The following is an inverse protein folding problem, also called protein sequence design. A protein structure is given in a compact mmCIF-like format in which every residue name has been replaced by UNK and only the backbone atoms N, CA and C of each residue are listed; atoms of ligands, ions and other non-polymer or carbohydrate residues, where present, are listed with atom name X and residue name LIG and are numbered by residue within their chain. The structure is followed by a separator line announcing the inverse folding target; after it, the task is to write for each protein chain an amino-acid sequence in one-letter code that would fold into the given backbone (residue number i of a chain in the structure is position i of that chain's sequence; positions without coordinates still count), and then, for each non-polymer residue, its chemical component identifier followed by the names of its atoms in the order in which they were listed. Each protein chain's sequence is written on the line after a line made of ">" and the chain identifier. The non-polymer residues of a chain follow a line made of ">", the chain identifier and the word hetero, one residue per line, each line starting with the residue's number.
data_IF_697329408403
#
_entry.id   IF_697329408403
#
_cell.length_a   1.000
_cell.length_b   1.000
_cell.length_c   1.000
_cell.angle_alpha   90.00
_cell.angle_beta   90.00
_cell.angle_gamma   90.00
#
_symmetry.space_group_name_H-M   'P 1'
#
loop_
_entity.id
_entity.type
_entity.pdbx_description
1 polymer ?
#
# COMPACT_ATOMS: atom_id res chain seq x y z
N UNK A 1 -12.01 2.66 -2.77
CA UNK A 1 -10.87 3.38 -2.43
C UNK A 1 -10.45 2.39 -1.23
N UNK A 2 -9.33 2.16 -1.06
CA UNK A 2 -8.92 1.41 0.46
C UNK A 2 -8.25 2.47 1.36
N UNK A 3 -8.11 1.59 2.47
CA UNK A 3 -7.13 1.86 3.30
C UNK A 3 -6.02 1.99 3.87
N UNK A 4 -5.47 3.02 4.20
CA UNK A 4 -4.03 2.91 4.26
C UNK A 4 -3.40 3.34 5.85
N UNK A 5 -3.17 2.57 6.61
CA UNK A 5 -2.09 3.14 7.66
C UNK A 5 -0.70 2.38 8.03
N UNK A 6 0.28 3.07 8.09
CA UNK A 6 1.60 3.14 8.74
C UNK A 6 1.84 3.64 10.12
N UNK A 7 2.93 2.98 10.54
CA UNK A 7 3.76 3.39 11.60
C UNK A 7 5.52 3.05 11.14
N UNK A 8 5.95 3.75 11.87
CA UNK A 8 7.83 3.44 12.06
C UNK A 8 8.20 4.32 13.64
N UNK A 9 8.84 3.59 13.69
CA UNK A 9 9.34 3.50 15.59
C UNK A 9 11.17 4.29 15.47
N UNK A 10 11.63 4.21 16.37
CA UNK A 10 12.28 4.91 16.19
C UNK A 10 13.55 4.01 17.10
N UNK A 11 13.61 2.50 16.54
CA UNK A 11 14.66 1.61 17.03
C UNK A 11 13.95 1.19 17.98
N UNK A 12 12.80 1.06 18.22
CA UNK A 12 11.30 0.25 19.21
C UNK A 12 10.57 -0.83 18.68
N UNK A 13 9.98 -1.92 19.06
CA UNK A 13 9.65 -2.78 18.61
C UNK A 13 8.18 -2.30 19.89
N UNK A 14 7.07 -2.22 18.82
CA UNK A 14 5.70 -1.60 19.27
C UNK A 14 4.81 -2.46 18.42
N UNK A 15 3.56 -2.80 19.36
CA UNK A 15 2.28 -3.42 18.24
C UNK A 15 1.62 -2.15 18.22
N UNK A 16 0.58 -2.14 17.00
CA UNK A 16 -0.22 -1.08 16.50
C UNK A 16 -1.35 -0.76 18.04
N UNK A 17 -1.62 -2.05 18.28
CA UNK A 17 -2.02 -1.36 19.70
C UNK A 17 -1.71 -0.46 21.09
N UNK A 18 -0.15 -0.83 20.43
CA UNK A 18 0.84 0.64 21.36
C UNK A 18 1.03 1.78 20.91
N UNK A 19 0.63 1.23 19.61
CA UNK A 19 1.07 2.64 18.97
C UNK A 19 -0.44 3.70 18.72
N UNK A 20 -1.09 3.45 18.68
CA UNK A 20 -2.33 3.49 18.28
C UNK A 20 -3.86 3.66 19.87
N UNK A 21 -3.50 2.68 20.57
CA UNK A 21 -4.42 2.59 21.26
C UNK A 21 -5.17 1.63 20.68
N UNK A 22 -6.05 0.59 21.49
CA UNK A 22 -6.78 -0.58 21.31
C UNK A 22 -8.04 0.10 20.73
N UNK A 23 -9.24 1.07 20.62
CA UNK A 23 -10.40 1.77 20.35
C UNK A 23 -9.95 2.04 18.87
N UNK A 24 -8.40 3.30 18.65
CA UNK A 24 -8.43 3.29 17.21
C UNK A 24 -8.04 1.94 16.60
N UNK A 25 -7.69 1.26 16.70
CA UNK A 25 -7.08 -0.15 16.20
C UNK A 25 -8.30 -0.91 15.77
N UNK A 26 -9.56 -0.90 16.67
CA UNK A 26 -10.73 -1.75 16.41
C UNK A 26 -11.58 -0.33 15.62
N UNK A 27 -11.29 0.89 15.39
CA UNK A 27 -12.19 1.90 15.06
C UNK A 27 -11.74 1.66 13.34
N UNK A 28 -10.26 1.34 13.06
CA UNK A 28 -9.83 1.43 11.73
C UNK A 28 -10.21 0.03 11.36
N UNK A 29 -10.41 -1.62 11.88
CA UNK A 29 -10.40 -2.65 11.66
C UNK A 29 -12.00 -3.05 11.35
N UNK A 30 -12.87 -1.93 12.01
CA UNK A 30 -14.15 -1.72 11.38
C UNK A 30 -14.16 -1.11 10.02
N UNK A 31 -13.76 -0.58 9.51
CA UNK A 31 -13.65 0.33 8.33
C UNK A 31 -13.56 -0.73 7.22
N UNK A 32 -13.30 -2.29 7.68
CA UNK A 32 -13.80 -3.55 6.70
C UNK A 32 -15.14 -3.48 6.30
N UNK A 33 -16.17 -2.80 7.24
CA UNK A 33 -17.52 -3.24 6.67
C UNK A 33 -17.80 -2.72 5.40
N UNK A 34 -17.04 -1.68 5.15
CA UNK A 34 -17.06 -1.38 3.68
C UNK A 34 -16.02 -1.53 2.91
N UNK A 35 -15.19 -1.74 3.20
CA UNK A 35 -13.60 -2.04 2.66
C UNK A 35 -13.12 -3.73 2.85
N UNK A 36 -14.74 -4.35 2.36
CA UNK A 36 -14.70 -6.16 3.01
C UNK A 36 -13.63 -6.70 1.82
N UNK A 37 -13.22 -6.62 0.92
CA UNK A 37 -12.45 -7.11 -0.56
C UNK A 37 -11.03 -7.64 0.19
N UNK A 38 -10.86 -7.79 1.35
CA UNK A 38 -9.47 -8.27 2.50
C UNK A 38 -8.53 -6.92 2.63
N UNK A 39 -8.04 -8.00 3.09
CA UNK A 39 -6.48 -6.70 4.15
C UNK A 39 -5.21 -7.69 4.23
N UNK A 40 -4.30 -7.04 4.50
CA UNK A 40 -3.08 -7.31 4.31
C UNK A 40 -2.15 -6.35 5.00
N UNK A 41 -0.90 -6.80 5.34
CA UNK A 41 -0.10 -5.97 6.84
C UNK A 41 1.41 -6.07 6.17
N UNK A 42 2.51 -5.68 6.01
CA UNK A 42 3.89 -5.91 6.07
C UNK A 42 4.43 -5.21 7.48
N UNK A 43 5.17 -6.40 8.47
CA UNK A 43 5.82 -5.54 9.55
C UNK A 43 7.72 -6.05 9.66
N UNK A 44 7.93 -4.74 9.75
CA UNK A 44 9.51 -5.17 10.09
C UNK A 44 9.42 -5.68 11.57
N UNK A 45 10.25 -7.16 11.42
CA UNK A 45 10.47 -7.86 12.10
C UNK A 45 12.04 -7.55 12.78
N UNK A 46 12.80 -8.03 13.72
CA UNK A 46 13.97 -8.16 13.32
C UNK A 46 14.46 -9.59 13.67
N UNK A 47 15.27 -9.51 12.27
CA UNK A 47 15.64 -11.15 11.82
C UNK A 47 15.95 -11.68 13.52
N UNK A 48 16.73 -11.65 14.13
CA UNK A 48 16.72 -12.59 15.51
C UNK A 48 15.28 -13.03 16.25
N UNK A 49 14.44 -11.81 16.28
CA UNK A 49 12.69 -12.62 16.55
C UNK A 49 11.73 -12.66 15.42
N UNK A 50 11.97 -12.99 14.35
CA UNK A 50 11.29 -13.64 13.40
C UNK A 50 10.57 -15.01 14.06
N UNK A 51 9.43 -14.84 14.34
CA UNK A 51 9.05 -16.10 14.71
C UNK A 51 8.36 -17.10 13.86
N UNK A 52 8.32 -18.56 14.11
CA UNK A 52 8.26 -19.35 12.89
C UNK A 52 6.66 -19.07 12.23
N UNK A 53 7.14 -19.29 11.16
CA UNK A 53 5.48 -19.34 10.08
C UNK A 53 4.21 -19.72 10.49
N UNK A 54 3.45 -19.10 10.97
CA UNK A 54 2.23 -19.79 11.05
C UNK A 54 1.56 -19.69 9.48
N UNK A 55 0.67 -20.19 8.90
CA UNK A 55 0.37 -20.69 7.53
C UNK A 55 0.34 -18.94 6.79
N UNK A 56 0.15 -18.96 5.88
CA UNK A 56 -0.63 -18.06 4.81
C UNK A 56 0.37 -16.65 4.48
N UNK A 57 1.79 -16.33 5.44
CA UNK A 57 2.82 -15.42 4.51
C UNK A 57 4.43 -16.46 5.10
N UNK A 58 4.97 -16.24 4.14
CA UNK A 58 6.42 -16.43 3.78
C UNK A 58 7.17 -15.59 4.40
N UNK A 59 8.22 -15.61 5.46
CA UNK A 59 9.32 -14.97 5.76
C UNK A 59 9.76 -14.72 4.21
N UNK A 60 10.27 -13.67 4.30
CA UNK A 60 11.40 -13.67 3.32
C UNK A 60 12.70 -13.60 4.28
N UNK A 61 13.45 -14.83 3.36
CA UNK A 61 14.05 -14.89 4.62
C UNK A 61 15.67 -13.98 4.65
N UNK A 62 15.45 -12.55 3.56
CA UNK A 62 16.84 -11.77 3.79
C UNK A 62 16.37 -10.77 4.97
N UNK A 63 15.48 -10.26 4.55
CA UNK A 63 15.23 -8.87 5.26
C UNK A 63 14.60 -8.37 6.39
N UNK A 64 13.97 -9.60 7.28
CA UNK A 64 12.94 -9.49 8.75
C UNK A 64 11.76 -8.88 8.83
N UNK A 65 11.68 -8.88 7.17
CA UNK A 65 9.83 -8.26 6.80
C UNK A 65 9.31 -9.73 6.78
N UNK A 66 8.09 -9.26 7.84
CA UNK A 66 6.52 -10.22 7.29
C UNK A 66 5.82 -9.71 6.76
N UNK A 67 4.86 -10.56 6.11
CA UNK A 67 3.51 -10.31 5.12
C UNK A 67 2.78 -11.13 5.75
N UNK A 68 1.70 -10.39 5.59
CA UNK A 68 0.51 -11.01 5.70
C UNK A 68 -0.74 -10.54 4.72
N UNK A 69 -1.49 -11.04 4.04
CA UNK A 69 -2.72 -11.10 3.27
C UNK A 69 -3.55 -11.89 3.37
N UNK A 70 -4.80 -11.13 3.21
CA UNK A 70 -5.91 -12.14 3.40
C UNK A 70 -6.71 -11.66 2.52
N UNK A 71 -8.23 -12.24 1.49
CA UNK A 71 -9.02 -12.03 1.00
C UNK A 71 -10.82 -11.97 1.89
N UNK A 72 -10.38 -12.04 3.09
CA UNK A 72 -11.48 -12.32 3.87
C UNK A 72 -11.52 -10.80 4.40
N UNK A 73 -12.62 -10.00 5.21
CA UNK A 73 -12.42 -8.82 5.72
C UNK A 73 -11.96 -8.63 6.91
N UNK A 74 -10.85 -7.98 7.60
CA UNK A 74 -10.56 -7.49 8.51
C UNK A 74 -11.33 -8.07 10.05
N UNK A 75 -12.63 -7.30 10.24
CA UNK A 75 -13.42 -7.96 11.33
C UNK A 75 -13.74 -9.28 11.38
N UNK A 76 -13.66 -9.91 10.25
CA UNK A 76 -14.02 -11.87 9.93
C UNK A 76 -12.70 -12.54 10.23
N UNK A 77 -11.93 -11.60 10.34
CA UNK A 77 -10.10 -12.47 10.29
C UNK A 77 -9.64 -12.19 11.62
N UNK A 78 -9.96 -13.18 12.43
CA UNK A 78 -8.98 -12.98 13.94
C UNK A 78 -7.23 -13.12 13.86
N UNK A 79 -6.80 -13.46 12.64
CA UNK A 79 -5.45 -13.05 12.36
C UNK A 79 -5.18 -11.41 12.52
N UNK A 80 -6.20 -10.45 12.41
CA UNK A 80 -5.20 -9.11 12.01
C UNK A 80 -5.67 -8.91 13.77
N UNK A 81 -6.36 -9.20 14.83
CA UNK A 81 -5.78 -9.23 16.30
C UNK A 81 -4.56 -9.40 16.66
N UNK A 82 -4.53 -11.03 16.51
CA UNK A 82 -2.57 -11.43 16.54
C UNK A 82 -1.67 -10.45 15.99
N UNK A 83 -2.11 -10.27 15.04
CA UNK A 83 -0.94 -9.26 14.53
C UNK A 83 -0.54 -7.72 14.99
N UNK A 84 -2.18 -7.22 15.14
CA UNK A 84 -2.24 -5.70 15.55
C UNK A 84 -1.62 -5.52 17.41
N UNK A 85 -1.86 -7.17 17.89
CA UNK A 85 -0.77 -6.93 19.01
C UNK A 85 1.07 -7.45 18.95
N UNK A 86 1.41 -7.75 17.83
CA UNK A 86 2.32 -8.63 17.86
C UNK A 86 3.51 -7.02 17.06
N UNK A 87 4.63 -7.30 18.58
CA UNK A 87 5.50 -5.92 18.42
C UNK A 87 6.33 -6.17 16.53
N UNK A 88 6.75 -4.57 16.11
CA UNK A 88 7.55 -4.61 15.15
C UNK A 88 8.26 -3.50 15.26
N UNK A 89 9.16 -2.91 14.68
CA UNK A 89 9.91 -1.69 14.49
C UNK A 89 9.34 -0.66 13.54
N UNK A 90 8.26 -1.54 13.02
CA UNK A 90 7.47 -0.60 11.60
C UNK A 90 6.70 -1.43 11.23
N UNK A 91 4.76 -0.86 10.47
CA UNK A 91 4.52 -1.91 9.72
C UNK A 91 3.52 -0.19 8.93
N UNK A 92 2.88 -1.01 8.22
CA UNK A 92 1.96 -0.52 7.42
C UNK A 92 0.83 -2.07 6.77
N UNK A 93 -0.47 -1.27 6.98
CA UNK A 93 -1.06 -1.58 6.69
C UNK A 93 -2.96 -1.73 6.08
N UNK A 94 -3.20 -2.24 5.31
CA UNK A 94 -4.11 -2.41 3.93
C UNK A 94 -5.71 -2.57 4.34
N UNK A 95 -6.72 -1.84 4.23
CA UNK A 95 -7.91 -2.88 4.18
C UNK A 95 -7.84 -2.05 2.40
N UNK A 96 -8.76 -3.16 2.05
CA UNK A 96 -8.77 -3.30 0.58
C UNK A 96 -10.03 -3.03 0.26
N UNK A 97 -10.74 -2.78 -0.91
CA UNK A 97 -12.18 -2.21 -1.36
C UNK A 97 -11.51 -2.11 -3.04
N UNK A 98 -11.81 -3.07 -3.73
CA UNK A 98 -11.54 -3.50 -4.78
C UNK A 98 -11.81 -2.58 -6.02
N UNK A 99 -11.03 -1.57 -6.96
CA UNK A 99 -11.88 -0.74 -7.97
C UNK A 99 -12.78 -1.47 -9.12
N UNK A 100 -13.77 -1.17 -9.53
CA UNK A 100 -14.43 -2.23 -10.57
C UNK A 100 -13.60 -2.96 -11.50
N UNK A 101 -13.60 -4.05 -12.01
CA UNK A 101 -13.35 -5.17 -12.44
C UNK A 101 -11.66 -5.92 -12.43
N UNK A 102 -11.35 -5.42 -11.35
CA UNK A 102 -10.17 -5.74 -10.79
C UNK A 102 -10.40 -7.67 -10.29
N UNK A 103 -9.57 -8.48 -10.35
CA UNK A 103 -10.09 -9.65 -9.65
C UNK A 103 -10.10 -9.45 -8.08
N UNK A 104 -10.70 -10.01 -7.33
CA UNK A 104 -10.28 -10.62 -6.28
C UNK A 104 -9.53 -12.04 -5.75
N UNK A 105 -8.11 -11.29 -6.06
CA UNK A 105 -7.25 -12.75 -6.13
C UNK A 105 -6.09 -12.25 -4.76
N UNK A 106 -5.34 -13.41 -4.45
CA UNK A 106 -4.41 -13.16 -3.27
C UNK A 106 -3.38 -12.05 -4.21
N UNK A 107 -2.91 -12.37 -5.28
CA UNK A 107 -1.94 -11.81 -5.97
C UNK A 107 -2.30 -10.05 -6.02
N UNK A 108 -3.40 -9.77 -6.04
CA UNK A 108 -3.88 -8.51 -6.04
C UNK A 108 -3.82 -7.99 -4.47
N UNK A 109 -3.82 -8.49 -3.83
CA UNK A 109 -4.21 -7.91 -2.38
C UNK A 109 -2.42 -7.73 -1.98
N UNK A 110 -2.58 -6.01 -0.99
CA UNK A 110 -1.83 -5.31 -0.55
C UNK A 110 -1.01 -5.97 0.69
N UNK A 111 -0.10 -6.06 1.16
CA UNK A 111 1.01 -5.31 0.32
C UNK A 111 1.74 -5.86 -0.71
N UNK A 112 2.41 -5.46 -1.48
CA UNK A 112 2.81 -5.98 -2.63
C UNK A 112 4.71 -5.85 -1.63
N UNK A 113 5.30 -7.26 -2.39
CA UNK A 113 6.43 -6.90 -1.70
C UNK A 113 7.64 -7.19 -2.85
N UNK A 114 9.13 -6.71 -3.18
CA UNK A 114 9.81 -6.90 -3.94
C UNK A 114 11.09 -5.89 -3.42
N UNK A 115 12.46 -6.54 -3.37
CA UNK A 115 14.04 -6.10 -3.46
C UNK A 115 13.84 -5.23 -1.88
N UNK A 116 13.17 -6.03 -1.06
CA UNK A 116 13.01 -5.45 0.71
C UNK A 116 12.35 -4.47 0.90
N UNK A 117 11.28 -4.37 -0.07
CA UNK A 117 10.26 -3.01 -0.10
C UNK A 117 8.99 -3.42 -0.11
N UNK A 118 8.09 -3.16 0.73
CA UNK A 118 6.54 -3.58 1.03
C UNK A 118 6.15 -1.94 0.19
N UNK A 119 5.05 -2.44 -0.17
CA UNK A 119 4.33 -1.65 -0.67
C UNK A 119 2.91 -1.56 -0.99
N UNK A 120 1.98 -0.87 -0.63
CA UNK A 120 0.58 -0.36 -0.11
C UNK A 120 0.20 0.78 -1.17
N UNK A 121 -1.19 0.81 -1.80
CA UNK A 121 -1.49 2.02 -2.75
C UNK A 121 -3.17 2.51 -2.92
N UNK A 122 -4.13 3.29 -2.15
CA UNK A 122 -5.22 3.87 -2.34
C UNK A 122 -5.46 4.54 -3.46
N UNK A 123 -5.51 4.04 -4.69
CA UNK A 123 -5.94 4.51 -5.82
C UNK A 123 -6.58 3.80 -6.87
N UNK A 124 -6.66 4.33 -7.74
CA UNK A 124 -7.23 3.84 -9.12
C UNK A 124 -6.11 4.78 -10.51
N UNK A 125 -5.08 3.49 -11.81
CA UNK A 125 -4.84 4.21 -12.51
C UNK A 125 -5.70 3.96 -13.28
N UNK A 126 -5.69 4.84 -14.38
CA UNK A 126 -7.01 4.47 -15.51
C UNK A 126 -6.54 5.38 -16.53
N UNK A 127 -6.72 5.21 -17.78
CA UNK A 127 -7.01 6.40 -18.91
C UNK A 127 -8.17 7.62 -18.64
N UNK A 128 -8.18 7.96 -19.83
CA UNK A 128 -9.32 9.39 -19.81
C UNK A 128 -10.37 8.56 -20.37
N UNK A 129 -10.73 7.31 -20.66
CA UNK A 129 -11.80 6.60 -21.09
C UNK A 129 -11.81 5.61 -19.84
N UNK A 130 -11.18 5.79 -18.61
CA UNK A 130 -12.15 4.62 -17.17
C UNK A 130 -11.44 3.70 -17.64
N UNK A 131 -10.14 3.33 -18.54
CA UNK A 131 -10.11 1.88 -18.53
C UNK A 131 -8.50 1.61 -17.54
N UNK A 132 -8.70 0.60 -16.87
CA UNK A 132 -7.41 0.52 -16.18
C UNK A 132 -6.09 0.31 -16.87
N UNK A 133 -4.66 0.71 -16.21
CA UNK A 133 -3.77 1.00 -16.81
C UNK A 133 -3.09 -0.18 -17.11
N UNK A 134 -3.58 -1.55 -16.64
CA UNK A 134 -3.16 -2.84 -16.53
C UNK A 134 -4.07 -3.88 -17.76
N UNK A 135 -5.42 -3.08 -17.68
CA UNK A 135 -5.93 -3.90 -19.00
C UNK A 135 -5.86 -3.01 -20.64
N UNK A 136 -5.12 -2.01 -20.29
CA UNK A 136 -5.11 -1.06 -21.63
C UNK A 136 -3.65 -1.57 -22.45
N UNK A 137 -2.52 -2.22 -21.56
CA UNK A 137 -1.56 -2.31 -21.38
C UNK A 137 -0.82 -1.56 -22.45
N UNK A 138 -0.98 -0.60 -22.40
CA UNK A 138 -0.36 0.72 -23.15
C UNK A 138 1.00 1.64 -22.25
N UNK A 139 1.07 1.20 -20.55
CA UNK A 139 2.41 1.88 -20.52
C UNK A 139 3.08 0.52 -20.59
N UNK A 140 4.76 1.37 -20.67
CA UNK A 140 5.50 0.82 -20.69
C UNK A 140 6.42 0.40 -19.64
N UNK A 141 6.16 -0.68 -18.79
CA UNK A 141 7.10 -1.21 -17.45
C UNK A 141 7.66 -2.55 -18.13
N UNK A 142 8.95 -2.53 -17.24
CA UNK A 142 10.03 -3.67 -17.66
C UNK A 142 9.24 -5.21 -16.90
N UNK A 143 8.97 -5.99 -18.07
CA UNK A 143 8.37 -7.12 -17.63
C UNK A 143 8.51 -7.86 -16.71
N UNK A 144 9.84 -8.13 -16.31
CA UNK A 144 10.49 -8.72 -15.26
C UNK A 144 10.55 -7.77 -13.87
N UNK A 145 10.47 -6.40 -13.78
CA UNK A 145 10.57 -5.93 -12.37
C UNK A 145 8.69 -6.11 -12.13
N UNK A 146 8.23 -5.95 -13.31
CA UNK A 146 6.69 -5.70 -12.75
C UNK A 146 6.10 -7.31 -12.14
N UNK A 147 6.85 -8.48 -12.80
CA UNK A 147 6.65 -9.45 -12.55
C UNK A 147 7.00 -10.07 -10.72
N UNK A 148 8.05 -9.45 -10.64
CA UNK A 148 8.82 -9.33 -9.04
C UNK A 148 8.28 -8.75 -8.56
N UNK A 149 6.91 -7.46 -8.49
CA UNK A 149 6.54 -7.45 -7.84
C UNK A 149 4.75 -8.56 -7.19
N UNK A 150 4.63 -9.40 -8.06
CA UNK A 150 3.86 -10.63 -7.81
C UNK A 150 2.40 -10.41 -8.11
N UNK A 151 2.16 -8.77 -8.33
CA UNK A 151 0.67 -8.37 -8.47
C UNK A 151 0.74 -8.63 -10.18
N UNK A 152 -1.30 -8.19 -10.30
CA UNK A 152 -1.25 -7.88 -11.17
C UNK A 152 -2.43 -6.84 -11.69
N UNK A 153 -2.72 -5.84 -10.45
CA UNK A 153 -2.99 -4.62 -11.06
C UNK A 153 -2.08 -3.23 -11.38
N UNK A 154 -3.36 -1.95 -11.30
CA UNK A 154 -2.37 -0.98 -12.06
C UNK A 154 -1.33 -0.42 -10.32
N UNK A 155 -1.56 -1.09 -9.04
CA UNK A 155 -1.03 -0.82 -7.72
C UNK A 155 0.65 -1.17 -7.92
N UNK A 156 0.44 -2.61 -8.93
CA UNK A 156 1.85 -2.97 -9.41
C UNK A 156 2.29 -3.03 -10.19
N UNK A 157 2.17 -2.01 -11.10
CA UNK A 157 2.32 -1.49 -12.25
C UNK A 157 3.41 0.14 -11.40
N UNK A 158 2.65 0.61 -10.31
CA UNK A 158 2.78 2.02 -9.69
C UNK A 158 4.16 1.50 -9.00
N UNK A 159 4.21 0.38 -8.33
CA UNK A 159 5.12 -0.24 -7.45
C UNK A 159 6.57 -0.67 -8.90
N UNK A 160 6.35 -1.32 -9.67
CA UNK A 160 7.09 -1.68 -10.96
C UNK A 160 7.79 -0.41 -11.21
N UNK A 161 7.09 0.88 -11.75
CA UNK A 161 7.37 1.59 -11.98
C UNK A 161 8.62 2.47 -10.83
N UNK A 162 8.27 2.38 -9.38
CA UNK A 162 9.44 2.73 -8.38
C UNK A 162 10.61 1.97 -8.14
N UNK A 163 10.26 0.58 -8.51
CA UNK A 163 11.68 -0.06 -8.85
C UNK A 163 12.32 0.27 -9.46
N UNK A 164 11.71 0.66 -10.90
CA UNK A 164 12.87 0.68 -12.00
C UNK A 164 13.51 2.00 -11.78
N UNK A 165 13.17 3.26 -11.02
CA UNK A 165 13.86 4.55 -10.65
C UNK A 165 14.87 3.81 -9.54
N UNK A 166 14.73 2.99 -8.97
CA UNK A 166 15.61 2.71 -7.83
C UNK A 166 16.89 1.58 -8.54
N UNK A 167 15.93 0.51 -9.57
CA UNK A 167 17.23 -0.10 -10.87
C UNK A 167 18.33 1.29 -11.67
N UNK A 168 17.62 2.60 -11.51
CA UNK A 168 18.57 3.51 -12.32
C UNK A 168 19.14 4.31 -11.02
N UNK A 169 19.31 3.80 -10.06
CA UNK A 169 20.10 4.56 -9.04
C UNK A 169 19.44 5.78 -8.34
N UNK A 170 18.38 6.06 -8.11
CA UNK A 170 17.45 6.74 -7.66
C UNK A 170 17.41 6.37 -6.12
N UNK A 171 17.48 7.56 -5.27
CA UNK A 171 16.85 6.91 -3.47
C UNK A 171 15.52 6.94 -3.87
N UNK A 172 14.89 6.04 -2.67
CA UNK A 172 13.62 5.33 -2.42
C UNK A 172 13.05 6.60 -2.33
N UNK A 173 12.74 8.17 -1.89
CA UNK A 173 11.98 8.94 -2.02
C UNK A 173 11.92 9.66 -3.47
N UNK A 174 13.13 9.68 -4.33
CA UNK A 174 13.17 10.30 -5.34
C UNK A 174 12.59 9.30 -6.55
N UNK A 175 12.87 7.87 -6.50
CA UNK A 175 12.28 7.16 -7.01
C UNK A 175 10.62 7.02 -7.21
N UNK A 176 10.15 6.95 -5.87
CA UNK A 176 8.60 7.84 -5.31
C UNK A 176 8.07 9.11 -6.04
N UNK A 177 9.46 10.18 -6.37
CA UNK A 177 8.65 11.44 -6.36
C UNK A 177 8.47 11.29 -8.11
N UNK A 178 9.35 10.52 -8.89
CA UNK A 178 9.57 10.15 -10.00
C UNK A 178 8.84 9.79 -10.83
N UNK A 179 8.57 8.55 -10.02
CA UNK A 179 7.19 7.55 -10.99
C UNK A 179 5.75 8.22 -10.81
N UNK A 180 5.59 8.91 -9.35
CA UNK A 180 4.26 9.64 -9.32
C UNK A 180 4.15 10.84 -10.40
N UNK A 181 5.48 11.24 -10.66
CA UNK A 181 5.61 12.82 -11.41
C UNK A 181 5.07 11.91 -13.03
N UNK A 182 5.70 10.75 -13.11
CA UNK A 182 5.49 10.16 -14.68
C UNK A 182 4.10 9.83 -15.04
N UNK A 183 3.87 8.97 -14.12
CA UNK A 183 2.24 8.10 -13.85
C UNK A 183 1.48 9.28 -13.68
N UNK A 184 1.02 10.67 -13.34
CA UNK A 184 0.55 11.52 -13.34
C UNK A 184 0.27 12.72 -14.65
N UNK A 185 1.29 12.99 -15.12
CA UNK A 185 1.51 13.24 -17.19
C UNK A 185 0.94 11.93 -17.77
N UNK A 186 1.05 10.74 -17.43
CA UNK A 186 0.35 9.85 -18.68
C UNK A 186 -0.72 9.97 -18.13
N UNK A 187 -1.84 10.01 -16.82
CA UNK A 187 -2.80 9.49 -16.11
C UNK A 187 -3.07 10.31 -15.41
N UNK A 188 -3.42 11.76 -15.75
CA UNK A 188 -3.80 13.06 -15.10
C UNK A 188 -4.72 12.94 -14.11
N UNK A 189 -5.99 11.71 -14.83
CA UNK A 189 -7.28 12.26 -13.60
C UNK A 189 -7.25 11.07 -12.43
N UNK A 190 -6.28 10.30 -12.18
CA UNK A 190 -5.67 9.09 -11.35
C UNK A 190 -5.05 9.49 -9.72
N UNK A 191 -5.11 8.54 -8.72
CA UNK A 191 -5.22 8.96 -7.17
C UNK A 191 -3.78 7.82 -6.65
N UNK A 192 -2.92 8.75 -6.49
CA UNK A 192 -1.28 8.07 -5.93
C UNK A 192 -1.08 7.84 -4.71
N UNK A 193 -1.98 8.15 -3.94
CA UNK A 193 -1.91 7.69 -2.73
C UNK A 193 -1.31 6.45 -2.10
N UNK A 194 -0.41 6.26 -1.16
CA UNK A 194 0.83 5.27 -1.18
C UNK A 194 1.85 5.27 0.03
N UNK A 195 1.72 4.04 0.50
CA UNK A 195 3.07 3.66 1.64
C UNK A 195 3.80 2.85 0.67
N UNK A 196 5.18 3.20 1.17
CA UNK A 196 6.49 2.10 0.86
C UNK A 196 7.03 2.12 2.40
N UNK A 197 7.53 0.83 2.85
CA UNK A 197 8.54 0.94 3.84
C UNK A 197 9.96 -0.19 3.21
N UNK A 198 10.96 0.59 3.54
CA UNK A 198 12.06 -0.68 3.60
C UNK A 198 12.47 -0.54 4.83
N UNK A 199 13.58 -1.19 4.96
CA UNK A 199 14.37 -1.25 6.68
C UNK A 199 14.42 -0.30 7.59
N UNK A 200 14.79 0.69 6.71
CA UNK A 200 15.31 2.12 7.06
C UNK A 200 14.31 3.05 7.63
N UNK A 201 13.35 3.31 6.34
CA UNK A 201 12.21 4.15 5.94
C UNK A 201 10.93 3.50 5.93
N UNK A 202 9.94 4.51 6.03
CA UNK A 202 8.74 4.82 5.75
C UNK A 202 8.60 5.60 5.39
N UNK A 203 7.90 5.90 3.74
CA UNK A 203 7.29 7.19 3.00
C UNK A 203 5.77 6.83 3.29
N UNK A 204 5.15 8.11 3.65
CA UNK A 204 3.68 8.29 2.97
C UNK A 204 3.19 9.13 1.82
N UNK A 205 2.91 8.76 1.09
CA UNK A 205 2.85 10.06 0.08
C UNK A 205 0.91 9.94 -0.37
N UNK A 206 0.35 11.30 -0.48
CA UNK A 206 -0.74 11.32 -0.57
C UNK A 206 -0.28 12.74 -2.20
N UNK A 207 -1.23 12.14 -3.01
CA UNK A 207 -1.33 12.78 -4.24
C UNK A 207 -2.29 12.44 -5.23
N UNK A 208 -2.81 13.62 -5.46
CA UNK A 208 -3.92 13.70 -6.73
C UNK A 208 -3.60 13.29 -8.14
N UNK A 209 -4.03 13.35 -8.86
CA UNK A 209 -3.75 13.34 -10.55
C UNK A 209 -3.64 14.96 -10.59
N UNK A 210 -3.86 15.41 -11.72
CA UNK A 210 -3.91 16.94 -12.38
C UNK A 210 -4.67 17.68 -12.43
N UNK A 211 -5.93 16.43 -12.65
CA UNK A 211 -7.05 16.66 -13.36
C UNK A 211 -8.17 16.31 -11.79
N UNK A 212 -8.88 16.94 -11.81
CA UNK A 212 -10.01 16.84 -10.74
C UNK A 212 -11.19 15.71 -11.47
N UNK A 213 -11.02 15.05 -10.63
CA UNK A 213 -11.94 13.54 -11.06
C UNK A 213 -13.48 13.41 -10.71
N UNK A 214 -13.45 13.88 -9.47
CA UNK A 214 -14.66 13.76 -8.52
C UNK A 214 -15.07 14.82 -7.70
N UNK A 215 -16.05 15.54 -7.67
CA UNK A 215 -16.65 16.31 -5.99
C UNK A 215 -16.51 15.30 -4.54
N UNK A 216 -17.11 14.16 -5.05
CA UNK A 216 -16.73 13.43 -3.85
C UNK A 216 -15.04 13.13 -2.88
N UNK A 217 -13.91 13.00 -3.95
CA UNK A 217 -12.83 13.27 -3.42
C UNK A 217 -11.89 14.46 -2.66
N UNK A 218 -13.21 15.69 -3.36
CA UNK A 218 -12.86 17.30 -2.63
C UNK A 218 -13.53 16.52 -1.25
N UNK A 219 -14.73 16.72 -1.15
CA UNK A 219 -16.16 16.68 0.07
C UNK A 219 -14.64 15.92 1.02
N UNK A 220 -14.54 14.58 0.82
CA UNK A 220 -13.63 13.71 1.49
C UNK A 220 -12.37 14.43 2.50
N UNK A 221 -11.54 15.50 1.67
CA UNK A 221 -10.58 16.11 1.75
C UNK A 221 -10.78 17.37 3.12
N UNK A 222 -12.01 17.98 2.65
CA UNK A 222 -12.42 19.01 3.37
C UNK A 222 -13.33 18.65 4.63
N UNK A 223 -14.22 17.36 4.78
CA UNK A 223 -14.07 17.24 5.80
C UNK A 223 -13.16 16.51 7.03
N UNK A 224 -12.01 16.28 6.46
CA UNK A 224 -11.09 15.99 7.62
C UNK A 224 -10.02 17.58 7.25
N UNK A 225 -9.84 18.63 6.83
CA UNK A 225 -9.60 19.81 7.26
C UNK A 225 -8.33 20.05 6.43
N UNK A 226 -7.92 19.03 5.21
CA UNK A 226 -6.19 19.44 4.30
C UNK A 226 -6.44 19.43 3.04
N UNK A 227 -7.97 19.75 2.71
CA UNK A 227 -7.76 20.49 1.38
C UNK A 227 -7.40 21.60 1.01
N UNK A 228 -7.20 22.50 1.45
CA UNK A 228 -6.79 23.66 1.38
C UNK A 228 -5.16 24.14 1.34
N UNK A 229 -4.19 23.22 2.05
CA UNK A 229 -2.35 23.15 1.56
C UNK A 229 -2.09 22.05 0.47
N UNK A 230 -3.66 21.57 -0.48
CA UNK A 230 -2.73 21.46 -2.13
C UNK A 230 -3.27 21.88 -3.39
N UNK A 231 -3.82 23.66 -2.86
CA UNK A 231 -4.15 24.11 -3.67
C UNK A 231 -3.63 25.52 -4.63
N UNK A 232 -2.32 25.37 -3.93
CA UNK A 232 -1.07 26.42 -4.28
C UNK A 232 -0.11 25.49 -5.53
#
# INVERSE_FOLDING_TARGET
>A
MCRLLGYATAGFNLSLNAVLGQDNVEDFRELSEIHNDGWGVAQLSDPAEAPHVRDGGAPTPETGTRIYKSTIAARHDSTFEALADEPSRGAIWHLRLASSNLPLIMENQHPFYANGLSFIHNGDISDANGRNIVTNRSYPVNHSVFLSTGGRSDSAIFFAVILEYIGFGFSLDEAVAQAVRELRQAYPKSSYNCMIQSEDQLIALCAAGREKTSPRIVEIYDEYGRGEQAAD
#
